data_IF_947972511625
#
_entry.id   IF_947972511625
#
_cell.length_a   1.000
_cell.length_b   1.000
_cell.length_c   1.000
_cell.angle_alpha   90.00
_cell.angle_beta   90.00
_cell.angle_gamma   90.00
#
_symmetry.space_group_name_H-M   'P 1'
#
loop_
_entity.id
_entity.type
_entity.pdbx_description
1 polymer ?
#
# COMPACT_ATOMS: atom_id res chain seq x y z
N UNK A 1 -31.20 -56.35 75.12
CA UNK A 1 -30.34 -57.49 75.33
C UNK A 1 -29.07 -57.12 74.47
N UNK A 2 -28.08 -57.29 75.91
CA UNK A 2 -27.21 -58.39 76.42
C UNK A 2 -26.23 -59.19 75.43
N UNK A 3 -25.28 -58.31 75.31
CA UNK A 3 -24.02 -59.48 75.74
C UNK A 3 -22.83 -59.18 74.97
N UNK A 4 -21.76 -58.35 75.72
CA UNK A 4 -20.79 -59.11 76.53
C UNK A 4 -19.35 -59.96 75.41
N UNK A 5 -18.21 -59.61 75.92
CA UNK A 5 -16.93 -60.38 75.63
C UNK A 5 -16.58 -60.30 74.20
N UNK A 6 -15.27 -60.65 74.34
CA UNK A 6 -13.81 -59.85 74.37
C UNK A 6 -12.73 -60.58 73.92
N UNK A 7 -11.59 -59.87 73.53
CA UNK A 7 -10.59 -60.27 73.22
C UNK A 7 -10.24 -61.03 71.56
N UNK A 8 -9.02 -61.14 70.52
CA UNK A 8 -7.66 -60.99 71.25
C UNK A 8 -6.86 -60.32 69.66
N UNK A 9 -5.77 -59.88 70.16
CA UNK A 9 -4.78 -59.97 68.82
C UNK A 9 -4.88 -59.51 67.42
N UNK A 10 -3.74 -58.20 67.70
CA UNK A 10 -2.63 -58.50 66.44
C UNK A 10 -3.06 -58.04 64.71
N UNK A 11 -2.27 -56.68 64.48
CA UNK A 11 -1.67 -56.76 63.41
C UNK A 11 -1.03 -55.13 63.30
N UNK A 12 -0.04 -55.28 62.50
CA UNK A 12 0.89 -53.93 62.62
C UNK A 12 0.11 -53.34 61.14
N UNK A 13 -0.18 -52.30 61.06
CA UNK A 13 0.40 -51.23 59.69
C UNK A 13 0.24 -49.77 60.32
N UNK A 14 1.65 -49.22 59.40
CA UNK A 14 1.87 -48.17 59.35
C UNK A 14 1.01 -47.18 59.16
N UNK A 15 0.54 -45.84 59.76
CA UNK A 15 0.06 -44.63 58.97
C UNK A 15 0.42 -42.83 59.57
N UNK A 16 0.88 -42.31 58.92
CA UNK A 16 0.32 -40.87 58.90
C UNK A 16 0.83 -40.32 59.82
N UNK A 17 2.26 -39.53 59.49
CA UNK A 17 2.21 -37.99 59.60
C UNK A 17 2.60 -37.44 58.37
N UNK A 18 2.15 -36.37 58.28
CA UNK A 18 2.07 -35.41 57.46
C UNK A 18 3.12 -34.61 57.79
N UNK A 19 3.86 -33.95 57.50
CA UNK A 19 4.70 -32.87 57.73
C UNK A 19 4.98 -32.04 55.99
N UNK A 20 4.11 -30.95 56.24
CA UNK A 20 4.10 -30.16 54.68
C UNK A 20 5.11 -29.09 55.19
N UNK A 21 6.06 -28.91 53.81
CA UNK A 21 7.51 -28.07 53.98
C UNK A 21 6.81 -27.25 52.63
N UNK A 22 6.06 -25.94 52.46
CA UNK A 22 6.07 -25.04 51.46
C UNK A 22 7.61 -25.03 51.13
N UNK A 23 8.24 -25.48 50.10
CA UNK A 23 9.29 -25.52 49.01
C UNK A 23 8.99 -24.38 47.92
N UNK A 24 9.58 -23.06 47.68
CA UNK A 24 9.24 -22.05 46.76
C UNK A 24 9.79 -22.58 45.13
N UNK A 25 9.00 -23.10 43.99
CA UNK A 25 9.81 -23.29 42.85
C UNK A 25 10.17 -22.37 42.13
N UNK A 26 11.50 -22.44 42.92
CA UNK A 26 12.10 -21.08 41.89
C UNK A 26 12.11 -21.81 40.28
N UNK A 27 11.08 -21.16 39.41
CA UNK A 27 10.54 -21.13 38.35
C UNK A 27 11.83 -20.28 37.53
N UNK A 28 13.04 -21.00 37.44
CA UNK A 28 14.09 -19.58 36.11
C UNK A 28 13.51 -20.00 34.94
N UNK A 29 12.70 -19.21 34.61
CA UNK A 29 12.14 -18.60 33.39
C UNK A 29 13.56 -18.14 32.43
N UNK A 30 13.86 -19.59 31.31
CA UNK A 30 14.81 -18.97 30.31
C UNK A 30 14.34 -17.67 29.79
N UNK A 31 14.75 -16.48 29.83
CA UNK A 31 14.79 -15.75 29.21
C UNK A 31 14.50 -15.96 27.83
N UNK A 32 13.58 -15.67 26.82
CA UNK A 32 13.81 -15.99 25.28
C UNK A 32 15.23 -15.67 24.98
N UNK A 33 15.71 -16.66 24.26
CA UNK A 33 17.29 -16.01 23.46
C UNK A 33 16.62 -15.07 22.57
N UNK A 34 17.13 -14.24 22.74
CA UNK A 34 17.29 -12.89 22.08
C UNK A 34 17.26 -13.65 20.42
N UNK A 35 16.14 -13.82 19.78
CA UNK A 35 16.00 -14.26 18.14
C UNK A 35 16.65 -12.34 17.67
N UNK A 36 17.83 -12.94 17.01
CA UNK A 36 18.32 -11.72 15.73
C UNK A 36 16.63 -11.75 14.54
N UNK A 37 15.50 -11.11 14.89
CA UNK A 37 14.77 -10.83 14.24
C UNK A 37 14.89 -10.24 13.21
N UNK A 38 15.23 -10.62 11.83
CA UNK A 38 15.04 -10.47 10.62
C UNK A 38 13.18 -10.40 10.52
N UNK A 39 12.96 -9.43 10.55
CA UNK A 39 11.70 -8.85 10.82
C UNK A 39 11.07 -9.03 9.59
N UNK A 40 10.02 -10.08 9.05
CA UNK A 40 9.66 -9.75 7.71
C UNK A 40 8.44 -8.53 7.61
N UNK A 41 8.81 -7.95 6.61
CA UNK A 41 7.98 -6.53 6.24
C UNK A 41 6.48 -6.20 6.52
N UNK A 42 6.33 -5.46 7.36
CA UNK A 42 4.83 -5.54 8.24
C UNK A 42 4.17 -4.68 6.93
N UNK A 43 2.89 -4.75 7.00
CA UNK A 43 1.93 -4.47 6.08
C UNK A 43 0.65 -4.02 6.82
N UNK A 44 0.24 -2.56 6.49
CA UNK A 44 -1.58 -2.35 6.75
C UNK A 44 -2.29 -2.70 5.77
N UNK A 45 -3.72 -3.15 6.12
CA UNK A 45 -4.59 -3.37 5.52
C UNK A 45 -5.85 -2.71 6.33
N UNK A 46 -7.01 -2.13 4.92
CA UNK A 46 -8.05 -1.78 5.74
C UNK A 46 -9.00 -2.27 4.62
N UNK A 47 -10.50 -2.53 5.12
CA UNK A 47 -11.43 -2.86 4.45
C UNK A 47 -11.78 -1.45 3.79
N UNK A 48 -12.47 -0.69 2.72
CA UNK A 48 -13.27 -0.07 2.08
C UNK A 48 -14.53 -0.78 1.79
N UNK A 49 -15.78 0.38 2.38
CA UNK A 49 -17.36 -0.15 2.08
C UNK A 49 -17.13 0.54 0.46
N UNK A 50 -17.48 -0.64 -0.67
CA UNK A 50 -17.57 -0.04 -2.00
C UNK A 50 -19.37 -0.08 -2.17
N UNK A 51 -20.12 -0.40 -1.46
CA UNK A 51 -21.33 -0.16 -1.48
C UNK A 51 -21.63 1.28 -1.60
N UNK A 52 -22.44 2.35 -3.18
CA UNK A 52 -22.70 3.43 -3.14
C UNK A 52 -21.42 4.02 -3.16
N UNK A 53 -20.19 3.75 -2.89
CA UNK A 53 -18.77 4.85 -3.34
C UNK A 53 -19.14 5.24 -5.08
N UNK A 54 -19.79 4.40 -5.79
CA UNK A 54 -19.76 4.98 -7.60
C UNK A 54 -20.78 5.60 -7.75
N UNK A 55 -21.83 5.96 -6.89
CA UNK A 55 -23.43 6.50 -7.12
C UNK A 55 -22.42 7.99 -6.36
N UNK A 56 -21.53 7.84 -5.32
CA UNK A 56 -21.31 9.13 -4.54
C UNK A 56 -20.54 9.95 -5.68
N UNK A 57 -19.85 9.59 -6.49
CA UNK A 57 -18.83 10.20 -7.74
C UNK A 57 -19.75 10.74 -8.80
N UNK A 58 -20.31 11.52 -8.58
CA UNK A 58 -21.53 12.17 -9.29
C UNK A 58 -20.32 13.09 -10.29
N UNK A 59 -20.60 13.49 -11.75
CA UNK A 59 -19.72 14.76 -12.56
C UNK A 59 -18.89 15.88 -12.22
N UNK A 60 -20.10 16.44 -11.00
CA UNK A 60 -19.51 17.71 -10.19
C UNK A 60 -18.68 17.37 -9.34
N UNK A 61 -18.74 16.29 -8.11
CA UNK A 61 -18.36 15.81 -7.60
C UNK A 61 -16.61 15.27 -7.65
N UNK A 62 -16.69 14.97 -8.98
CA UNK A 62 -15.23 14.45 -9.36
C UNK A 62 -14.65 15.55 -10.02
N UNK A 63 -15.59 16.47 -10.58
CA UNK A 63 -15.06 18.16 -11.09
C UNK A 63 -14.22 18.92 -9.86
N UNK A 64 -15.04 18.79 -8.92
CA UNK A 64 -14.33 19.63 -7.32
C UNK A 64 -13.74 19.36 -6.69
N UNK A 65 -13.79 18.01 -7.15
CA UNK A 65 -12.41 17.05 -6.19
C UNK A 65 -10.99 18.07 -6.20
N UNK A 66 -10.36 18.10 -4.84
CA UNK A 66 -9.13 18.72 -4.76
C UNK A 66 -8.06 17.31 -4.77
N UNK A 67 -6.58 18.20 -5.41
CA UNK A 67 -5.41 17.43 -5.43
C UNK A 67 -5.09 16.98 -4.19
N UNK A 68 -4.38 15.50 -4.24
CA UNK A 68 -3.69 14.85 -3.01
C UNK A 68 -2.26 15.21 -2.83
N UNK A 69 -1.97 16.00 -3.51
CA UNK A 69 -0.95 16.52 -3.05
C UNK A 69 -0.06 17.38 -1.62
N UNK A 70 -1.56 17.61 -1.20
CA UNK A 70 -1.61 18.49 0.03
C UNK A 70 -1.49 17.64 1.21
N UNK A 71 -1.88 16.57 1.15
CA UNK A 71 -1.66 14.72 2.05
C UNK A 71 -0.03 14.82 1.90
N UNK A 72 0.78 14.59 0.66
CA UNK A 72 2.14 13.92 0.37
C UNK A 72 3.16 15.43 1.38
N UNK A 73 2.74 16.43 0.83
CA UNK A 73 3.41 17.87 1.39
C UNK A 73 3.18 17.89 3.21
N UNK A 74 2.24 17.05 3.80
CA UNK A 74 2.11 17.30 4.81
C UNK A 74 3.15 16.55 5.66
N UNK A 75 2.90 14.92 5.14
CA UNK A 75 3.80 14.12 5.35
C UNK A 75 5.44 14.40 5.20
N UNK A 76 6.01 14.76 4.17
CA UNK A 76 7.13 15.45 3.39
C UNK A 76 7.89 16.99 4.68
N UNK A 77 6.63 17.13 5.33
CA UNK A 77 7.04 18.39 6.34
C UNK A 77 7.60 16.79 7.75
N UNK A 78 6.50 16.26 8.09
CA UNK A 78 7.01 15.72 8.91
C UNK A 78 8.46 14.79 9.05
N UNK A 79 8.50 14.16 7.75
CA UNK A 79 9.31 12.90 7.50
C UNK A 79 11.01 13.98 7.54
N UNK A 80 11.53 15.28 7.57
CA UNK A 80 12.38 15.97 7.74
C UNK A 80 12.94 15.78 8.76
N UNK A 81 11.82 15.59 9.98
CA UNK A 81 12.31 15.21 11.59
C UNK A 81 12.97 13.89 11.87
N UNK A 82 12.51 12.58 11.05
CA UNK A 82 13.42 11.55 11.60
C UNK A 82 14.33 11.27 10.94
N UNK A 83 14.83 10.05 11.80
CA UNK A 83 16.39 9.37 11.14
C UNK A 83 15.84 8.34 9.88
N UNK A 84 17.08 8.47 8.96
CA UNK A 84 16.71 7.65 7.65
C UNK A 84 16.72 6.54 7.93
N UNK A 85 15.68 5.47 6.81
CA UNK A 85 15.07 4.18 7.03
C UNK A 85 16.39 3.42 6.92
N UNK A 86 16.63 2.36 6.74
CA UNK A 86 17.42 1.40 6.37
C UNK A 86 16.35 0.47 5.62
N UNK A 87 16.67 1.21 4.62
CA UNK A 87 15.86 0.57 2.74
C UNK A 87 16.63 -0.92 3.17
N UNK A 88 16.28 -1.63 2.92
CA UNK A 88 16.70 -3.44 2.52
C UNK A 88 16.75 -3.30 1.07
N UNK A 89 18.30 -3.77 0.88
CA UNK A 89 18.07 -4.63 -0.73
C UNK A 89 17.83 -5.47 -0.96
N UNK A 90 17.13 -5.65 -1.30
CA UNK A 90 16.01 -6.76 -1.82
C UNK A 90 17.05 -7.41 -3.19
N UNK A 91 16.76 -8.76 -3.99
CA UNK A 91 17.31 -9.07 -5.25
C UNK A 91 15.97 -8.45 -6.29
N UNK A 92 16.34 -7.86 -7.33
CA UNK A 92 15.75 -7.61 -8.81
C UNK A 92 14.55 -8.75 -8.73
N UNK A 93 13.17 -8.35 -8.77
CA UNK A 93 12.28 -9.01 -8.93
C UNK A 93 11.41 -8.67 -10.07
N UNK A 94 10.62 -9.19 -11.12
CA UNK A 94 9.75 -8.64 -11.68
C UNK A 94 8.16 -10.06 -11.51
N UNK A 95 7.35 -9.61 -11.89
CA UNK A 95 6.42 -10.84 -11.25
C UNK A 95 5.42 -10.76 -12.65
N UNK A 96 5.59 -11.41 -13.17
CA UNK A 96 3.91 -11.70 -14.18
C UNK A 96 2.63 -12.14 -13.74
N UNK A 97 1.69 -11.67 -14.14
CA UNK A 97 0.38 -11.78 -13.49
C UNK A 97 -0.41 -12.87 -14.57
N UNK A 98 -1.66 -12.51 -14.26
CA UNK A 98 -2.39 -14.22 -15.30
C UNK A 98 -3.38 -13.21 -15.83
N UNK A 99 -3.52 -12.25 -16.24
CA UNK A 99 -4.02 -11.32 -17.47
C UNK A 99 -3.98 -11.60 -18.94
N UNK A 100 -4.98 -11.94 -19.64
CA UNK A 100 -4.39 -11.41 -21.20
C UNK A 100 -5.02 -10.20 -21.82
N UNK A 101 -4.00 -9.62 -21.84
CA UNK A 101 -4.49 -8.30 -22.93
C UNK A 101 -2.91 -7.62 -23.64
N UNK A 102 -2.97 -7.26 -24.88
CA UNK A 102 -1.71 -6.82 -25.36
C UNK A 102 -2.21 -5.09 -24.67
N UNK A 103 -0.95 -4.66 -24.41
CA UNK A 103 -1.11 -2.90 -23.79
C UNK A 103 -0.83 -2.45 -24.31
N UNK A 104 -2.72 -1.51 -24.29
CA UNK A 104 -2.61 0.23 -25.07
C UNK A 104 -1.90 0.46 -23.46
N UNK A 105 -1.03 1.32 -23.07
CA UNK A 105 -0.58 1.40 -21.30
C UNK A 105 -1.60 2.91 -20.82
N UNK A 106 -2.05 3.26 -21.75
CA UNK A 106 -3.45 3.77 -21.28
C UNK A 106 -4.83 3.58 -21.14
N UNK A 107 -5.23 2.02 -21.62
CA UNK A 107 -6.42 1.76 -20.94
C UNK A 107 -6.30 1.25 -19.54
N UNK A 108 -5.28 1.25 -19.03
CA UNK A 108 -4.84 0.35 -17.44
C UNK A 108 -4.56 1.54 -16.75
N UNK A 109 -3.93 2.66 -16.93
CA UNK A 109 -3.97 4.21 -15.81
C UNK A 109 -5.02 4.76 -16.17
N UNK A 110 -5.73 5.43 -14.93
CA UNK A 110 -6.99 5.93 -14.53
C UNK A 110 -6.60 7.12 -13.42
N UNK A 111 -7.62 8.13 -13.14
CA UNK A 111 -7.88 8.85 -12.53
C UNK A 111 -8.51 8.19 -11.36
N UNK A 112 -8.22 8.51 -9.64
CA UNK A 112 -8.38 8.53 -8.72
C UNK A 112 -9.59 9.36 -8.23
N UNK A 113 -10.55 8.69 -7.47
CA UNK A 113 -11.15 9.97 -6.62
C UNK A 113 -11.43 9.25 -5.35
N UNK A 114 -11.15 10.00 -4.41
CA UNK A 114 -11.51 9.46 -2.78
C UNK A 114 -11.82 10.51 -2.08
N UNK A 115 -12.63 10.07 -0.88
CA UNK A 115 -13.21 10.74 0.05
C UNK A 115 -12.11 10.92 1.26
N UNK A 116 -11.45 12.00 1.63
CA UNK A 116 -10.97 11.62 3.35
C UNK A 116 -10.87 12.94 4.30
N UNK A 117 -11.77 12.43 5.42
CA UNK A 117 -12.76 13.49 6.71
C UNK A 117 -13.58 13.67 5.73
N UNK A 118 -13.78 15.46 5.42
CA UNK A 118 -14.40 16.64 5.08
C UNK A 118 -14.40 16.97 3.64
N UNK A 119 -13.36 16.00 3.02
CA UNK A 119 -12.48 16.98 1.67
C UNK A 119 -13.04 15.25 0.28
N UNK A 120 -13.46 15.98 -0.49
CA UNK A 120 -12.90 14.88 -2.09
C UNK A 120 -12.00 15.24 -2.89
N UNK A 121 -11.08 14.30 -2.96
CA UNK A 121 -9.62 14.36 -3.90
C UNK A 121 -9.75 13.90 -4.59
N UNK A 122 -8.23 13.79 -5.20
CA UNK A 122 -8.02 13.59 -6.57
C UNK A 122 -6.45 13.53 -6.52
N UNK A 123 -6.50 11.51 -7.31
CA UNK A 123 -5.24 10.97 -7.43
C UNK A 123 -5.14 10.41 -8.76
N UNK A 124 -4.05 10.18 -8.54
CA UNK A 124 -3.85 8.83 -10.08
C UNK A 124 -3.60 7.44 -9.55
N UNK A 125 -3.63 6.37 -11.07
CA UNK A 125 -3.00 5.40 -10.44
C UNK A 125 -3.42 4.71 -11.39
N UNK A 126 -3.06 2.68 -11.36
CA UNK A 126 -2.75 1.73 -12.63
C UNK A 126 -3.11 0.67 -12.16
N UNK A 127 -4.05 0.03 -13.14
CA UNK A 127 -4.19 -1.33 -12.66
C UNK A 127 -3.04 -1.60 -13.24
N UNK A 128 -2.81 -3.30 -12.28
CA UNK A 128 -1.36 -3.60 -12.60
C UNK A 128 -1.97 -5.43 -12.32
N UNK A 129 -1.06 -6.18 -12.91
CA UNK A 129 -1.41 -7.64 -13.22
C UNK A 129 -1.24 -8.06 -11.44
N UNK A 130 -2.14 -9.26 -11.58
CA UNK A 130 -2.03 -9.53 -10.15
C UNK A 130 -3.06 -10.75 -10.25
N UNK A 131 -2.74 -11.67 -8.91
CA UNK A 131 -3.72 -13.03 -8.81
C UNK A 131 -4.93 -12.69 -9.37
N UNK A 132 -5.74 -11.71 -8.09
CA UNK A 132 -6.80 -11.32 -8.18
C UNK A 132 -7.69 -10.39 -9.16
N UNK A 133 -6.77 -10.48 -10.01
CA UNK A 133 -7.01 -9.22 -11.60
C UNK A 133 -7.83 -8.14 -10.99
N UNK A 134 -7.74 -7.52 -10.62
CA UNK A 134 -7.91 -6.32 -9.26
C UNK A 134 -7.36 -5.55 -8.51
N UNK A 135 -6.11 -5.27 -9.03
CA UNK A 135 -5.33 -4.55 -8.03
C UNK A 135 -4.83 -3.07 -8.80
N UNK A 136 -4.94 -2.09 -8.41
CA UNK A 136 -4.58 -1.09 -8.62
C UNK A 136 -3.44 -0.41 -7.74
N UNK A 137 -2.27 -0.31 -8.38
CA UNK A 137 -1.16 0.72 -7.85
C UNK A 137 -1.51 2.41 -7.76
N UNK A 138 -0.68 2.62 -6.38
CA UNK A 138 -1.15 4.22 -6.11
C UNK A 138 -0.18 4.75 -5.18
N UNK A 139 -0.26 6.44 -4.89
CA UNK A 139 0.62 6.43 -4.11
C UNK A 139 -0.26 6.28 -2.09
N UNK A 140 0.59 5.91 -1.41
CA UNK A 140 0.55 6.09 -0.15
C UNK A 140 -0.45 7.28 0.49
N UNK A 141 -0.29 8.03 0.34
CA UNK A 141 -0.90 9.41 0.62
C UNK A 141 -2.46 9.69 -0.10
N UNK A 142 -2.83 8.75 -1.56
CA UNK A 142 -3.63 9.03 -1.73
C UNK A 142 -4.95 7.27 -1.34
N UNK A 143 -4.53 6.54 -0.24
CA UNK A 143 -5.04 5.72 0.48
C UNK A 143 -4.89 5.93 2.09
N UNK A 144 -4.04 6.71 2.65
CA UNK A 144 -3.95 6.94 3.87
C UNK A 144 -3.30 7.77 4.16
N UNK A 145 -3.91 8.79 4.97
CA UNK A 145 -3.07 9.99 5.30
C UNK A 145 -1.81 10.09 5.81
N UNK A 146 -1.12 8.74 6.15
CA UNK A 146 0.33 9.02 6.41
C UNK A 146 0.83 9.37 8.02
N UNK A 147 0.74 9.78 9.04
CA UNK A 147 -0.71 8.75 9.68
C UNK A 147 -1.90 9.92 9.36
N UNK A 148 -3.10 8.96 9.77
CA UNK A 148 -4.58 9.86 9.78
C UNK A 148 -5.44 8.99 9.30
N UNK A 149 -6.34 9.93 8.53
CA UNK A 149 -7.60 9.02 7.76
C UNK A 149 -7.05 8.49 6.83
N UNK A 150 -8.09 7.36 6.90
CA UNK A 150 -8.40 6.22 5.89
C UNK A 150 -9.05 6.87 4.62
N UNK A 151 -8.96 6.58 3.35
CA UNK A 151 -9.88 6.79 1.89
C UNK A 151 -10.91 6.44 2.10
N UNK A 152 -12.09 6.70 1.94
CA UNK A 152 -13.31 6.57 2.17
C UNK A 152 -13.56 7.13 0.37
N UNK A 153 -14.96 6.11 0.34
CA UNK A 153 -15.57 6.15 -1.21
C UNK A 153 -14.05 6.18 -2.75
N UNK A 154 -13.58 5.19 -2.03
CA UNK A 154 -12.17 5.12 -3.34
C UNK A 154 -12.49 4.30 -4.58
N UNK A 155 -12.69 5.46 -5.47
CA UNK A 155 -13.13 4.87 -7.07
C UNK A 155 -11.79 5.16 -8.07
N UNK A 156 -11.70 3.91 -8.57
CA UNK A 156 -10.86 4.51 -9.87
C UNK A 156 -11.76 4.37 -11.32
N UNK A 157 -11.01 5.77 -12.24
CA UNK A 157 -11.63 5.28 -13.50
C UNK A 157 -10.18 5.52 -14.48
N UNK A 158 -10.15 3.81 -15.07
CA UNK A 158 -9.78 3.52 -16.38
C UNK A 158 -9.79 4.23 -17.42
N UNK A 159 -8.92 5.33 -18.13
CA UNK A 159 -8.97 5.78 -19.12
C UNK A 159 -9.54 6.88 -19.07
N UNK A 160 -10.16 7.81 -17.68
CA UNK A 160 -10.70 8.57 -17.62
C UNK A 160 -10.34 9.89 -18.63
N UNK A 161 -11.18 10.47 -19.63
CA UNK A 161 -11.28 11.99 -20.79
C UNK A 161 -12.22 12.46 -20.49
N UNK A 162 -11.76 14.06 -20.06
CA UNK A 162 -12.53 14.91 -19.96
C UNK A 162 -14.13 14.63 -19.18
N UNK A 163 -14.03 14.13 -18.24
CA UNK A 163 -15.15 13.52 -17.70
C UNK A 163 -15.94 11.93 -18.26
N UNK A 164 -15.40 11.78 -19.50
CA UNK A 164 -15.41 10.39 -19.55
C UNK A 164 -15.04 9.15 -18.80
N UNK A 165 -15.86 8.08 -18.94
CA UNK A 165 -15.43 6.81 -18.30
C UNK A 165 -15.51 6.04 -18.93
N UNK A 166 -15.17 5.66 -19.76
CA UNK A 166 -15.26 4.41 -20.83
C UNK A 166 -15.17 3.05 -20.72
N UNK A 167 -14.46 3.04 -18.98
CA UNK A 167 -14.29 1.52 -18.77
C UNK A 167 -15.44 1.42 -17.44
N UNK A 168 -16.16 2.46 -16.89
CA UNK A 168 -16.90 2.71 -16.16
C UNK A 168 -15.64 3.31 -14.64
N UNK A 169 -16.31 3.04 -13.70
CA UNK A 169 -16.18 3.77 -12.68
C UNK A 169 -15.94 2.10 -11.22
N UNK A 170 -14.82 1.80 -10.95
CA UNK A 170 -14.28 0.74 -10.54
C UNK A 170 -14.42 1.35 -8.51
N UNK A 171 -14.74 0.93 -7.49
CA UNK A 171 -14.46 1.04 -6.21
C UNK A 171 -13.53 0.23 -5.30
N UNK A 172 -12.68 0.73 -4.44
CA UNK A 172 -12.28 -0.54 -3.77
C UNK A 172 -12.94 -0.89 -2.16
N UNK A 173 -12.43 -2.70 -2.32
CA UNK A 173 -13.08 -3.58 -1.14
C UNK A 173 -12.02 -3.16 -0.31
N UNK A 174 -10.35 -2.96 -0.70
CA UNK A 174 -9.10 -2.93 0.47
C UNK A 174 -8.76 -1.68 -0.03
N UNK A 175 -8.17 -1.39 0.95
CA UNK A 175 -6.61 -0.41 0.61
C UNK A 175 -5.19 -1.63 1.23
N UNK A 176 -4.29 -1.57 1.01
CA UNK A 176 -3.10 -1.92 1.33
C UNK A 176 -2.00 -0.96 1.76
N UNK A 177 -1.19 -0.27 2.23
CA UNK A 177 -0.04 -0.14 2.88
C UNK A 177 0.97 -0.25 3.48
N UNK A 178 2.55 -0.02 2.96
CA UNK A 178 3.34 -0.73 4.08
C UNK A 178 2.66 0.20 5.38
N UNK A 179 3.60 -0.68 6.39
CA UNK A 179 2.91 -0.04 7.85
C UNK A 179 3.71 1.21 8.02
N UNK A 180 5.49 1.44 7.45
CA UNK A 180 6.31 2.74 7.71
C UNK A 180 5.14 3.92 6.91
N UNK A 181 4.58 3.91 5.84
CA UNK A 181 3.27 4.72 5.78
C UNK A 181 2.46 5.12 6.59
N UNK A 182 1.57 3.94 6.64
CA UNK A 182 -0.03 4.56 7.26
C UNK A 182 0.31 4.90 8.97
N UNK A 183 1.72 4.47 9.54
CA UNK A 183 1.81 5.20 10.82
C UNK A 183 3.10 5.93 11.28
N UNK A 184 3.47 6.62 10.48
CA UNK A 184 4.35 7.47 10.44
C UNK A 184 4.38 8.53 9.50
N UNK A 185 4.00 7.93 8.34
CA UNK A 185 3.84 9.26 6.72
C UNK A 185 5.50 8.93 6.50
N UNK A 186 5.95 8.40 6.37
CA UNK A 186 7.01 7.44 6.24
C UNK A 186 7.05 7.80 4.18
N UNK A 187 8.00 8.91 3.69
CA UNK A 187 7.53 8.86 2.18
C UNK A 187 8.81 7.97 1.55
N UNK A 188 9.78 7.68 2.15
CA UNK A 188 10.31 6.32 1.26
C UNK A 188 9.15 5.25 1.32
N UNK A 189 8.08 5.29 1.86
CA UNK A 189 7.40 4.13 1.65
C UNK A 189 5.52 4.37 0.86
N UNK A 190 5.90 5.87 0.40
CA UNK A 190 4.45 6.32 -0.21
C UNK A 190 3.92 5.62 -1.46
N UNK A 191 3.82 4.34 -0.88
CA UNK A 191 2.86 3.51 -2.60
C UNK A 191 1.64 2.88 -1.52
N UNK A 192 0.86 2.47 -2.10
CA UNK A 192 -0.46 1.70 -1.72
C UNK A 192 -1.21 1.03 -3.13
N UNK A 193 -1.34 0.13 -2.73
CA UNK A 193 -2.01 -1.09 -3.68
C UNK A 193 -3.54 -1.15 -3.20
N UNK A 194 -4.37 -0.49 -3.96
CA UNK A 194 -5.93 -0.64 -4.00
C UNK A 194 -6.59 -2.24 -4.50
N UNK A 195 -7.27 -2.74 -3.86
CA UNK A 195 -8.12 -4.18 -4.55
C UNK A 195 -9.36 -3.38 -4.37
N UNK A 196 -9.96 -4.19 -6.02
CA UNK A 196 -11.13 -3.06 -6.60
C UNK A 196 -12.32 -4.32 -6.67
N UNK A 197 -13.39 -3.59 -6.33
CA UNK A 197 -14.53 -4.83 -6.52
C UNK A 197 -14.62 -5.19 -8.00
N UNK A 198 -15.13 -6.31 -8.47
CA UNK A 198 -16.09 -6.36 -9.84
C UNK A 198 -16.49 -4.92 -9.81
N UNK A 199 -16.83 -5.04 -11.77
CA UNK A 199 -17.74 -4.09 -12.12
C UNK A 199 -19.26 -5.07 -11.38
N UNK A 200 -20.57 -3.61 -12.03
CA UNK A 200 -22.09 -4.88 -12.06
C UNK A 200 -22.23 -5.70 -13.17
N UNK A 201 -21.49 -6.14 -13.77
CA UNK A 201 -21.56 -7.55 -15.25
C UNK A 201 -20.69 -8.33 -14.02
N UNK A 202 -20.15 -8.61 -13.02
CA UNK A 202 -18.98 -9.14 -12.20
C UNK A 202 -17.73 -9.61 -12.86
N UNK A 203 -17.25 -8.50 -13.60
CA UNK A 203 -16.23 -8.60 -14.50
C UNK A 203 -14.95 -8.02 -13.39
N UNK A 204 -13.77 -8.66 -13.91
CA UNK A 204 -12.47 -7.77 -12.58
C UNK A 204 -11.42 -7.42 -13.70
N UNK A 205 -10.97 -6.14 -13.04
CA UNK A 205 -10.44 -4.86 -13.60
C UNK A 205 -9.64 -5.37 -14.63
N UNK A 206 -8.58 -6.32 -14.64
CA UNK A 206 -7.84 -6.86 -15.54
C UNK A 206 -7.58 -7.51 -16.42
N UNK A 207 -9.03 -7.83 -16.61
CA UNK A 207 -9.82 -9.09 -17.71
C UNK A 207 -10.24 -7.62 -18.81
N UNK A 208 -10.71 -6.32 -18.28
CA UNK A 208 -11.21 -5.01 -18.83
C UNK A 208 -10.26 -4.59 -19.49
N UNK A 209 -9.41 -3.53 -18.50
CA UNK A 209 -8.52 -2.69 -19.19
C UNK A 209 -7.26 -3.36 -19.17
N UNK A 210 -6.57 -4.48 -19.23
CA UNK A 210 -5.01 -4.99 -18.77
C UNK A 210 -4.85 -4.65 -17.77
N UNK A 211 -2.91 -4.74 -17.34
CA UNK A 211 -2.72 -3.87 -16.53
C UNK A 211 -0.80 -4.49 -16.77
N UNK A 212 -0.10 -3.74 -16.09
CA UNK A 212 1.33 -3.13 -15.90
C UNK A 212 1.73 -4.27 -15.21
N UNK A 213 2.68 -5.26 -15.84
CA UNK A 213 3.35 -5.68 -15.15
C UNK A 213 4.46 -5.06 -13.92
N UNK A 214 4.37 -5.38 -12.66
CA UNK A 214 5.06 -4.89 -11.22
C UNK A 214 6.75 -5.26 -11.59
N UNK A 215 7.34 -4.50 -11.10
CA UNK A 215 8.48 -4.92 -10.55
C UNK A 215 9.58 -4.50 -9.27
N UNK A 216 10.41 -5.29 -8.73
CA UNK A 216 11.09 -4.51 -7.38
C UNK A 216 11.95 -4.73 -7.51
N UNK A 217 12.59 -4.03 -6.40
CA UNK A 217 14.17 -4.10 -6.06
C UNK A 217 15.11 -3.95 -7.25
N UNK A 218 15.00 -3.20 -8.56
CA UNK A 218 15.43 -2.78 -9.21
C UNK A 218 16.26 -2.20 -9.12
N UNK A 219 17.92 -1.72 -9.85
CA UNK A 219 19.00 -0.91 -9.85
C UNK A 219 17.77 0.54 -9.81
N UNK A 220 18.93 1.27 -9.16
CA UNK A 220 18.80 2.84 -9.08
C UNK A 220 18.96 3.52 -10.79
N UNK A 221 18.56 4.84 -10.46
CA UNK A 221 18.75 5.31 -12.10
C UNK A 221 18.51 4.69 -13.47
N UNK A 222 17.38 4.19 -13.29
CA UNK A 222 16.55 3.86 -14.48
C UNK A 222 15.83 5.11 -15.13
N UNK A 223 15.72 5.06 -16.75
CA UNK A 223 14.90 5.64 -17.39
C UNK A 223 13.75 4.71 -17.27
N UNK A 224 12.42 6.21 -16.93
CA UNK A 224 11.08 6.55 -16.55
C UNK A 224 10.59 6.98 -17.49
N UNK A 225 9.43 6.48 -17.56
CA UNK A 225 8.26 7.41 -18.02
C UNK A 225 6.96 7.34 -17.21
N UNK A 226 6.95 8.43 -16.71
CA UNK A 226 5.94 8.44 -15.77
C UNK A 226 4.35 9.07 -16.57
N UNK A 227 3.14 8.94 -15.48
CA UNK A 227 1.72 9.43 -15.91
C UNK A 227 1.18 9.43 -15.32
N UNK A 228 0.31 10.75 -15.24
CA UNK A 228 -1.02 10.95 -14.21
C UNK A 228 -1.53 11.69 -14.56
N UNK A 229 -2.64 12.22 -14.17
CA UNK A 229 -3.71 13.35 -14.20
C UNK A 229 -3.74 14.55 -13.41
N UNK A 230 -2.97 15.04 -13.44
CA UNK A 230 -2.44 16.36 -12.85
C UNK A 230 -3.53 17.76 -12.81
N UNK A 231 -4.20 18.27 -11.79
CA UNK A 231 -5.51 18.77 -11.68
C UNK A 231 -5.39 20.61 -11.10
N UNK A 232 -3.83 20.55 -10.66
CA UNK A 232 -3.32 21.95 -10.19
C UNK A 232 -3.08 23.18 -11.34
N UNK A 233 -3.01 24.21 -11.17
CA UNK A 233 -3.28 25.54 -12.11
C UNK A 233 -1.78 25.17 -12.91
N UNK A 234 -1.83 25.47 -14.33
CA UNK A 234 -1.53 24.98 -15.44
C UNK A 234 -1.92 23.56 -16.36
N UNK A 235 -2.91 22.67 -15.24
CA UNK A 235 -3.59 21.61 -15.70
C UNK A 235 -5.06 21.89 -15.37
N UNK A 236 -5.91 20.70 -16.09
CA UNK A 236 -7.38 20.44 -15.11
C UNK A 236 -7.86 19.66 -14.68
N UNK A 237 -6.85 18.35 -14.82
CA UNK A 237 -7.20 16.98 -14.20
C UNK A 237 -7.86 16.20 -14.95
N UNK A 238 -8.32 16.60 -16.59
CA UNK A 238 -9.05 15.97 -17.65
C UNK A 238 -8.44 15.08 -18.14
N UNK A 239 -7.00 15.43 -18.28
CA UNK A 239 -6.78 14.84 -19.49
C UNK A 239 -5.09 13.92 -18.79
N UNK A 240 -4.85 12.92 -19.11
CA UNK A 240 -3.61 11.85 -19.27
C UNK A 240 -2.41 12.96 -19.70
N UNK A 241 -1.53 12.91 -18.74
CA UNK A 241 -0.40 13.52 -18.77
C UNK A 241 0.91 12.66 -18.76
N UNK A 242 2.34 12.89 -19.15
CA UNK A 242 3.06 11.76 -19.20
C UNK A 242 4.44 12.73 -19.18
N UNK A 243 5.52 12.71 -18.33
CA UNK A 243 6.96 12.74 -18.51
C UNK A 243 7.93 11.50 -18.39
N UNK A 244 9.07 12.10 -18.81
CA UNK A 244 10.11 11.49 -19.37
C UNK A 244 11.61 11.21 -18.76
N UNK A 245 12.51 10.66 -18.25
CA UNK A 245 13.90 11.13 -17.86
C UNK A 245 14.59 9.96 -16.82
N UNK A 246 15.95 9.78 -17.10
CA UNK A 246 16.57 9.06 -15.91
C UNK A 246 16.49 9.83 -14.78
N UNK A 247 16.64 8.88 -13.72
CA UNK A 247 16.20 8.70 -12.03
C UNK A 247 17.30 9.62 -11.50
N UNK A 248 17.23 9.94 -10.75
CA UNK A 248 18.40 10.57 -9.92
C UNK A 248 18.09 10.78 -8.54
N UNK A 249 19.05 10.59 -7.72
CA UNK A 249 18.83 10.24 -5.82
C UNK A 249 18.04 11.78 -5.92
N UNK A 250 17.16 11.43 -4.62
CA UNK A 250 17.01 12.97 -3.45
C UNK A 250 18.04 13.05 -3.10
N UNK A 251 18.71 14.57 -3.03
CA UNK A 251 19.83 14.83 -1.83
C UNK A 251 19.38 16.19 -1.23
N UNK A 252 18.24 15.82 -1.30
CA UNK A 252 17.22 17.27 -0.20
C UNK A 252 16.96 16.45 0.97
N UNK A 253 16.85 14.87 0.93
CA UNK A 253 16.18 14.35 2.35
C UNK A 253 16.81 12.85 2.28
N UNK A 254 16.62 12.17 3.15
CA UNK A 254 16.98 11.14 3.27
C UNK A 254 15.92 10.01 3.35
N UNK A 255 14.96 10.51 2.58
CA UNK A 255 14.23 9.29 2.04
C UNK A 255 14.46 8.66 1.11
N UNK A 256 15.73 8.29 0.27
CA UNK A 256 16.30 7.38 -0.73
C UNK A 256 15.20 7.60 -1.16
N UNK A 257 14.37 8.17 -2.37
CA UNK A 257 14.02 8.53 -3.42
C UNK A 257 14.49 8.98 -4.78
N UNK A 258 13.69 8.67 -5.61
CA UNK A 258 14.38 9.06 -6.88
C UNK A 258 13.60 9.98 -7.71
N UNK A 259 14.14 10.93 -8.44
CA UNK A 259 13.50 12.29 -9.26
C UNK A 259 13.78 12.31 -10.63
N UNK A 260 12.59 12.38 -11.46
CA UNK A 260 12.86 12.48 -12.87
C UNK A 260 12.16 13.67 -13.26
N UNK A 261 12.70 14.86 -14.60
CA UNK A 261 12.11 15.81 -14.85
C UNK A 261 10.72 15.44 -15.14
N UNK A 262 10.26 16.60 -14.34
CA UNK A 262 8.32 16.31 -14.36
C UNK A 262 7.42 17.55 -14.46
N UNK A 263 6.63 18.25 -15.17
CA UNK A 263 5.95 19.21 -14.69
C UNK A 263 4.90 19.33 -14.36
N UNK A 264 4.23 17.52 -13.97
CA UNK A 264 3.26 17.45 -13.60
C UNK A 264 2.93 17.99 -12.21
N UNK A 265 1.93 18.24 -11.57
CA UNK A 265 1.86 18.79 -10.22
C UNK A 265 0.60 17.97 -9.25
N UNK A 266 -0.01 18.63 -8.85
CA UNK A 266 -0.93 17.69 -7.74
C UNK A 266 -2.48 17.14 -8.71
N UNK A 267 -2.85 16.35 -8.32
CA UNK A 267 -3.34 15.34 -8.70
C UNK A 267 -2.37 13.81 -9.86
N UNK A 268 -1.26 14.35 -10.07
CA UNK A 268 -0.79 13.32 -10.83
C UNK A 268 -0.28 12.03 -9.65
N UNK A 269 -0.43 12.32 -8.91
CA UNK A 269 0.13 11.64 -7.41
C UNK A 269 -0.59 10.07 -7.57
N UNK A 270 0.78 9.38 -7.05
CA UNK A 270 0.06 7.37 -7.64
C UNK A 270 0.35 7.18 -9.13
N UNK A 271 0.07 7.90 -10.21
CA UNK A 271 0.18 7.48 -11.42
C UNK A 271 1.89 6.64 -11.55
N UNK A 272 1.99 5.71 -12.58
CA UNK A 272 3.11 4.84 -12.35
C UNK A 272 4.42 5.64 -13.32
N UNK A 273 4.97 5.01 -12.48
CA UNK A 273 6.59 5.04 -12.96
C UNK A 273 6.96 3.98 -13.52
N UNK A 274 6.87 3.92 -15.37
CA UNK A 274 6.92 2.35 -15.99
C UNK A 274 8.60 2.64 -16.56
N UNK A 275 9.74 2.03 -16.28
CA UNK A 275 10.81 1.03 -16.97
C UNK A 275 10.63 -0.02 -17.79
N UNK A 276 12.12 -0.43 -18.04
CA UNK A 276 12.04 -1.43 -18.73
C UNK A 276 12.88 -2.66 -17.92
N UNK A 277 12.11 -3.75 -17.45
CA UNK A 277 13.15 -4.75 -17.14
C UNK A 277 13.33 -6.02 -18.06
N UNK A 278 14.66 -6.75 -17.87
CA UNK A 278 14.59 -7.18 -19.64
C UNK A 278 13.91 -6.53 -20.90
N UNK A 279 13.06 -7.86 -21.34
CA UNK A 279 12.55 -7.10 -22.18
C UNK A 279 11.49 -6.62 -21.98
N UNK A 280 10.84 -6.66 -20.75
CA UNK A 280 9.05 -6.30 -20.18
C UNK A 280 9.50 -4.76 -19.86
N UNK A 281 8.15 -3.97 -20.20
CA UNK A 281 7.73 -2.88 -19.63
C UNK A 281 7.01 -3.13 -18.21
N UNK A 282 7.41 -2.36 -16.90
CA UNK A 282 6.87 -3.01 -15.52
C UNK A 282 6.91 -1.48 -14.91
N UNK A 283 6.07 -1.62 -14.19
CA UNK A 283 5.86 -0.29 -13.11
C UNK A 283 7.12 -0.75 -11.94
N UNK A 284 7.45 0.41 -11.82
CA UNK A 284 8.56 0.46 -10.66
C UNK A 284 8.87 1.70 -9.05
N UNK A 285 7.71 2.13 -9.88
CA UNK A 285 7.71 3.61 -8.70
C UNK A 285 5.88 3.81 -8.82
N UNK A 286 6.10 4.96 -8.25
CA UNK A 286 4.42 6.03 -8.76
C UNK A 286 5.24 7.45 -8.10
N UNK A 287 4.26 8.34 -9.02
CA UNK A 287 4.37 9.62 -8.03
C UNK A 287 3.89 9.85 -6.89
N UNK A 288 5.00 10.73 -5.90
CA UNK A 288 4.56 10.68 -4.81
C UNK A 288 4.89 12.16 -4.22
N UNK A 289 5.75 13.26 -4.77
CA UNK A 289 5.64 14.74 -4.26
C UNK A 289 6.97 15.23 -5.28
N UNK A 290 6.98 16.60 -4.71
CA UNK A 290 7.82 17.43 -5.46
C UNK A 290 7.63 18.79 -4.35
N UNK A 291 8.98 19.69 -4.76
CA UNK A 291 9.33 20.84 -4.37
C UNK A 291 9.04 22.08 -4.58
N UNK A 292 8.27 22.84 -3.73
CA UNK A 292 7.92 24.56 -4.54
C UNK A 292 9.22 24.87 -5.42
N UNK A 293 8.70 25.04 -6.23
CA UNK A 293 9.23 25.96 -7.69
C UNK A 293 10.30 24.51 -8.07
N UNK A 294 10.52 23.19 -7.49
CA UNK A 294 10.90 22.01 -8.75
C UNK A 294 9.93 21.82 -10.12
N UNK A 295 10.71 21.20 -11.36
CA UNK A 295 10.24 20.71 -12.31
C UNK A 295 11.15 19.23 -11.95
N UNK A 296 10.51 18.36 -10.93
CA UNK A 296 11.05 17.37 -10.83
C UNK A 296 9.94 16.72 -9.69
N UNK A 297 9.38 15.60 -10.65
CA UNK A 297 8.75 14.62 -9.51
C UNK A 297 9.43 13.11 -9.10
N UNK A 298 9.16 13.13 -8.03
CA UNK A 298 10.24 12.09 -6.69
C UNK A 298 8.85 11.20 -6.68
N UNK A 299 9.68 9.80 -6.78
CA UNK A 299 9.19 8.51 -6.56
C UNK A 299 9.53 7.82 -5.30
N UNK A 300 9.07 6.79 -4.81
CA UNK A 300 9.76 6.09 -3.64
C UNK A 300 10.14 4.56 -4.45
N UNK A 301 11.55 4.31 -3.94
CA UNK A 301 12.24 2.72 -4.60
C UNK A 301 11.29 1.62 -3.93
N UNK A 302 10.57 1.16 -5.04
CA UNK A 302 10.21 -0.33 -5.22
C UNK A 302 10.70 -1.12 -4.27
N UNK A 303 11.24 -0.98 -3.08
CA UNK A 303 11.95 -2.08 -2.07
C UNK A 303 11.23 -3.37 -1.24
N UNK A 304 11.48 -4.07 -1.15
CA UNK A 304 11.14 -5.26 -0.22
C UNK A 304 9.71 -5.04 0.56
N UNK A 305 9.72 -4.17 0.79
CA UNK A 305 8.09 -3.79 1.97
C UNK A 305 7.20 -3.42 1.06
N UNK A 306 7.24 -2.63 -0.11
CA UNK A 306 6.91 -2.16 -0.95
C UNK A 306 5.96 -3.46 -1.80
N UNK A 307 7.08 -4.72 -1.85
CA UNK A 307 7.03 -5.80 -2.59
C UNK A 307 6.02 -6.78 -1.91
N UNK A 308 6.12 -6.47 -0.19
CA UNK A 308 5.34 -7.87 0.41
C UNK A 308 3.91 -6.92 0.85
N UNK A 309 3.97 -5.77 0.61
CA UNK A 309 2.14 -5.05 0.37
C UNK A 309 1.58 -5.49 -1.23
N UNK A 310 2.34 -5.61 -1.78
CA UNK A 310 1.91 -5.92 -3.54
C UNK A 310 1.85 -7.35 -2.94
N UNK A 311 2.11 -8.25 -2.64
CA UNK A 311 2.00 -9.77 -2.30
C UNK A 311 1.17 -9.93 -1.45
N UNK A 312 0.37 -8.83 -0.54
CA UNK A 312 -1.01 -9.76 0.19
C UNK A 312 -1.73 -8.36 -0.49
N UNK A 313 -1.66 -7.47 -1.15
CA UNK A 313 -3.00 -7.17 -1.99
C UNK A 313 -3.12 -8.03 -3.01
N UNK A 314 -2.33 -8.57 -3.50
CA UNK A 314 -2.45 -9.60 -5.33
C UNK A 314 -3.56 -10.76 -4.87
N UNK A 315 -3.62 -11.06 -3.68
CA UNK A 315 -4.21 -12.42 -3.06
C UNK A 315 -5.59 -12.37 -2.59
N UNK A 316 -5.97 -10.29 -2.30
CA UNK A 316 -7.09 -10.25 -1.30
C UNK A 316 -8.00 -10.43 -2.18
#
# INVERSE_FOLDING_TARGET
MTRTRSLATGLLSLSTAAALVLGSAGGATAAPAASEDKKDPSVASIAVEGRGAADYWTADKMKSAIPGDVLAGKALERGNHSKAPTMEKGKPAATKGSGKGEPQIVSHVGKIFFTMGTSDYVCSGNAVQSINRSTVATAGHCAVGGPGQEAENFAFVPAYDNGATPYGTWTARNLYTPIEWSTSGNISFDTAFAVMNTDETGRFLTDVVGGSEVAFNQPRGLFYTSYGYPADKQFNGLTLESCAGTATADTTNNFNTQGIPCNMNGGASGGPWLTVSGTEQVQNSVNSYGYSGSKVMYGPYWGPEIEATYNLAQFS
#
